data_IF_435737879394
#
_entry.id   IF_435737879394
#
_cell.length_a   1.000
_cell.length_b   1.000
_cell.length_c   1.000
_cell.angle_alpha   90.00
_cell.angle_beta   90.00
_cell.angle_gamma   90.00
#
_symmetry.space_group_name_H-M   'P 1'
#
loop_
_entity.id
_entity.type
_entity.pdbx_description
1 polymer ?
#
# COMPACT_ATOMS: atom_id res chain seq x y z
N UNK A 1 -30.08 -5.25 21.94
CA UNK A 1 -30.08 -5.97 21.21
C UNK A 1 -28.53 -7.04 21.12
N UNK A 2 -28.88 -7.95 21.43
CA UNK A 2 -27.37 -9.26 21.40
C UNK A 2 -27.30 -9.44 20.13
N UNK A 3 -26.60 -9.38 19.26
CA UNK A 3 -26.13 -9.97 18.06
C UNK A 3 -25.89 -11.34 18.48
N UNK A 4 -26.71 -12.06 17.18
CA UNK A 4 -26.41 -14.07 17.41
C UNK A 4 -25.37 -14.17 16.78
N UNK A 5 -24.38 -15.05 17.43
CA UNK A 5 -22.84 -14.90 16.92
C UNK A 5 -22.91 -15.81 15.54
N UNK A 6 -23.94 -17.04 15.58
CA UNK A 6 -24.37 -17.59 14.02
C UNK A 6 -25.15 -16.22 13.13
N UNK A 7 -25.87 -15.08 13.21
CA UNK A 7 -25.53 -14.57 12.26
C UNK A 7 -24.80 -13.30 12.02
N UNK A 8 -23.99 -13.19 12.56
CA UNK A 8 -22.52 -12.23 12.64
C UNK A 8 -21.51 -13.26 11.69
N UNK A 9 -21.39 -14.59 12.27
CA UNK A 9 -20.83 -15.89 10.89
C UNK A 9 -21.18 -15.81 9.71
N UNK A 10 -22.01 -16.09 9.47
CA UNK A 10 -22.82 -16.13 8.21
C UNK A 10 -23.26 -14.52 7.36
N UNK A 11 -23.04 -13.44 8.15
CA UNK A 11 -23.04 -12.31 7.41
C UNK A 11 -21.64 -12.01 6.91
N UNK A 12 -20.44 -12.35 7.69
CA UNK A 12 -18.76 -12.32 7.71
C UNK A 12 -18.49 -13.20 6.36
N UNK A 13 -19.13 -14.55 6.39
CA UNK A 13 -18.84 -15.70 5.23
C UNK A 13 -19.12 -15.08 3.97
N UNK A 14 -20.65 -14.60 4.12
CA UNK A 14 -20.84 -14.62 2.83
C UNK A 14 -20.55 -13.38 1.86
N UNK A 15 -19.69 -11.95 2.71
CA UNK A 15 -18.94 -11.02 2.09
C UNK A 15 -17.56 -11.46 1.84
N UNK A 16 -16.77 -11.97 2.93
CA UNK A 16 -15.42 -13.31 2.73
C UNK A 16 -15.55 -13.37 0.86
N UNK A 17 -16.95 -14.26 0.18
CA UNK A 17 -16.88 -14.94 -1.47
C UNK A 17 -17.79 -13.80 -2.21
N UNK A 18 -17.86 -12.58 -2.36
CA UNK A 18 -18.02 -11.59 -3.22
C UNK A 18 -16.52 -11.04 -3.71
N UNK A 19 -16.71 -10.98 -5.09
CA UNK A 19 -15.85 -10.37 -5.61
C UNK A 19 -14.89 -8.96 -5.20
N UNK A 20 -16.12 -8.66 -4.98
CA UNK A 20 -15.61 -7.07 -3.98
C UNK A 20 -14.70 -7.37 -2.64
N UNK A 21 -14.77 -8.17 -1.64
CA UNK A 21 -13.63 -8.69 -1.35
C UNK A 21 -12.71 -9.43 -1.48
N UNK A 22 -12.89 -9.95 -2.80
CA UNK A 22 -11.38 -10.35 -3.28
C UNK A 22 -10.43 -9.37 -3.58
N UNK A 23 -11.65 -8.72 -4.48
CA UNK A 23 -10.73 -7.07 -4.49
C UNK A 23 -10.27 -6.57 -3.79
N UNK A 24 -10.98 -6.30 -3.07
CA UNK A 24 -9.78 -5.61 -1.36
C UNK A 24 -8.63 -6.79 -1.09
N UNK A 25 -8.62 -7.90 -1.08
CA UNK A 25 -7.97 -8.85 0.06
C UNK A 25 -6.83 -8.95 -1.27
N UNK A 26 -6.84 -8.73 -2.46
CA UNK A 26 -5.93 -8.67 -3.27
C UNK A 26 -5.34 -7.27 -3.40
N UNK A 27 -6.07 -6.17 -3.57
CA UNK A 27 -4.86 -5.24 -2.75
C UNK A 27 -4.38 -5.12 -1.49
N UNK A 28 -5.03 -5.34 -0.44
CA UNK A 28 -4.23 -5.63 0.48
C UNK A 28 -2.89 -6.47 0.81
N UNK A 29 -3.51 -7.77 -0.33
CA UNK A 29 -1.97 -8.16 -0.32
C UNK A 29 -0.85 -7.84 -1.51
N UNK A 30 -1.03 -7.02 -2.13
CA UNK A 30 -0.43 -5.78 -3.23
C UNK A 30 0.41 -4.82 -2.02
N UNK A 31 -0.14 -4.22 -1.18
CA UNK A 31 0.78 -3.53 -0.27
C UNK A 31 1.30 -3.90 0.54
N UNK A 32 1.50 -5.17 1.25
CA UNK A 32 2.16 -5.78 1.83
C UNK A 32 3.70 -6.24 1.25
N UNK A 33 3.18 -6.72 -0.05
CA UNK A 33 4.27 -7.09 -0.98
C UNK A 33 5.49 -5.87 -1.20
N UNK A 34 4.63 -4.79 -1.70
CA UNK A 34 5.55 -3.92 -2.09
C UNK A 34 6.31 -2.87 -1.05
N UNK A 35 6.03 -3.16 0.12
CA UNK A 35 6.45 -3.01 1.85
C UNK A 35 7.57 -3.97 1.65
N UNK A 36 7.27 -5.48 1.36
CA UNK A 36 8.15 -6.32 1.89
C UNK A 36 9.42 -6.44 1.05
N UNK A 37 9.00 -6.10 -0.07
CA UNK A 37 10.27 -5.41 -1.39
C UNK A 37 11.24 -4.32 -1.00
N UNK A 38 10.33 -3.41 -0.81
CA UNK A 38 10.77 -2.37 -0.64
C UNK A 38 12.18 -2.94 0.98
N UNK A 39 11.39 -3.32 1.73
CA UNK A 39 12.78 -3.74 2.85
C UNK A 39 13.66 -4.36 2.33
N UNK A 40 13.49 -5.45 1.37
CA UNK A 40 14.48 -6.38 1.12
C UNK A 40 15.51 -5.68 -0.07
N UNK A 41 15.45 -4.71 -0.70
CA UNK A 41 15.58 -3.70 -1.53
C UNK A 41 17.12 -3.19 -0.74
N UNK A 42 16.44 -2.51 0.62
CA UNK A 42 16.84 -1.57 1.26
C UNK A 42 18.57 -2.27 1.59
N UNK A 43 18.14 -3.33 2.67
CA UNK A 43 18.62 -4.56 3.21
C UNK A 43 20.30 -5.52 2.28
N UNK A 44 19.38 -5.37 0.91
CA UNK A 44 20.48 -5.95 -0.06
C UNK A 44 21.44 -5.25 -0.62
N UNK A 45 20.97 -3.39 -0.73
CA UNK A 45 21.63 -2.49 -1.70
C UNK A 45 21.41 -1.30 -0.95
N UNK A 46 22.13 -1.20 0.59
CA UNK A 46 21.93 -0.21 1.68
C UNK A 46 23.13 0.98 1.02
N UNK A 47 24.03 0.54 -0.15
CA UNK A 47 24.67 1.91 -0.69
C UNK A 47 24.21 2.22 -2.05
N UNK A 48 22.85 1.89 -1.85
CA UNK A 48 22.41 2.51 -3.33
C UNK A 48 21.88 4.06 -3.03
N UNK A 49 21.69 4.59 -4.11
CA UNK A 49 20.72 6.09 -3.71
C UNK A 49 19.30 5.64 -3.85
N UNK A 50 18.95 6.18 -2.91
CA UNK A 50 16.96 5.99 -2.98
C UNK A 50 16.47 6.42 -4.45
N UNK A 51 16.94 6.92 -5.09
CA UNK A 51 16.31 6.95 -6.40
C UNK A 51 16.46 5.34 -7.05
N UNK A 52 18.16 4.99 -6.94
CA UNK A 52 18.13 3.77 -7.67
C UNK A 52 17.24 2.78 -7.34
N UNK A 53 16.53 2.62 -5.71
CA UNK A 53 16.12 1.72 -4.80
C UNK A 53 15.20 1.84 -5.53
N UNK A 54 14.13 2.81 -5.69
CA UNK A 54 13.28 3.15 -5.70
C UNK A 54 12.81 3.02 -7.27
N UNK A 55 13.78 3.22 -8.41
CA UNK A 55 13.67 2.26 -10.05
C UNK A 55 13.65 1.35 -9.55
N UNK A 56 14.60 0.15 -8.78
CA UNK A 56 14.49 -1.12 -8.96
C UNK A 56 12.58 -1.19 -8.32
N UNK A 57 12.47 -0.90 -7.19
CA UNK A 57 10.92 -1.37 -6.55
C UNK A 57 10.03 -1.01 -8.51
N UNK A 58 10.33 -0.07 -8.50
CA UNK A 58 8.91 -0.03 -9.83
C UNK A 58 9.35 -1.18 -10.78
N UNK A 59 10.66 -1.58 -11.34
CA UNK A 59 10.79 -2.53 -12.42
C UNK A 59 10.28 -3.72 -11.59
N UNK A 60 10.40 -4.24 -10.29
CA UNK A 60 9.67 -5.27 -9.70
C UNK A 60 7.97 -5.09 -9.40
N UNK A 61 7.52 -3.90 -9.66
CA UNK A 61 5.93 -3.62 -9.64
C UNK A 61 5.77 -3.87 -11.11
N UNK A 62 6.45 -3.67 -11.85
CA UNK A 62 5.81 -3.43 -13.88
C UNK A 62 6.12 -5.03 -14.30
N UNK A 63 7.40 -6.17 -13.76
CA UNK A 63 7.55 -6.80 -14.26
C UNK A 63 6.71 -8.51 -12.85
N UNK A 64 6.62 -8.17 -12.33
CA UNK A 64 6.03 -9.30 -11.11
C UNK A 64 4.82 -8.73 -10.71
N UNK A 65 4.44 -7.43 -9.90
CA UNK A 65 3.11 -7.44 -8.79
C UNK A 65 1.91 -7.01 -10.11
N UNK A 66 2.41 -5.85 -10.52
CA UNK A 66 1.14 -5.63 -11.93
C UNK A 66 0.25 -4.14 -11.03
N UNK A 67 0.51 -4.32 -9.90
CA UNK A 67 -0.27 -3.47 -9.01
C UNK A 67 0.55 -1.95 -8.28
N UNK A 68 0.51 -0.81 -8.76
CA UNK A 68 0.58 0.69 -8.44
C UNK A 68 -0.22 1.10 -7.16
N UNK A 69 0.61 1.48 -5.92
CA UNK A 69 -0.30 2.45 -4.90
C UNK A 69 0.97 3.54 -4.83
N UNK A 70 -0.11 4.40 -5.29
CA UNK A 70 1.01 6.15 -5.20
C UNK A 70 1.17 6.39 -3.58
N UNK A 71 0.52 6.37 -2.78
CA UNK A 71 1.22 6.52 -1.58
C UNK A 71 2.23 5.51 -0.52
N UNK A 72 1.76 4.72 -1.17
CA UNK A 72 2.69 3.48 -0.48
C UNK A 72 4.10 3.63 -1.28
N UNK A 73 4.23 4.02 -2.91
CA UNK A 73 5.41 4.00 -3.29
C UNK A 73 6.29 5.40 -2.44
N UNK A 74 5.32 6.48 -2.25
CA UNK A 74 6.16 8.12 -1.72
C UNK A 74 6.70 7.53 -0.21
N UNK A 75 5.71 6.53 0.65
CA UNK A 75 6.37 6.12 1.92
C UNK A 75 7.82 5.26 1.71
N UNK A 76 7.51 4.63 0.72
CA UNK A 76 8.82 3.61 0.37
C UNK A 76 9.77 4.47 0.04
N UNK A 77 9.59 5.51 -0.56
CA UNK A 77 10.88 6.38 -1.42
C UNK A 77 11.08 7.57 0.00
N UNK A 78 10.56 7.81 0.85
CA UNK A 78 10.77 8.33 2.23
C UNK A 78 11.89 7.47 2.97
N UNK A 79 11.46 6.30 2.93
CA UNK A 79 12.16 5.26 3.60
C UNK A 79 13.58 4.74 3.25
N UNK A 80 14.00 5.18 1.87
CA UNK A 80 15.01 5.06 0.85
C UNK A 80 15.58 6.43 1.28
N UNK A 81 15.09 7.32 1.51
CA UNK A 81 15.85 8.59 1.53
C UNK A 81 16.24 8.02 3.46
N UNK A 82 15.75 7.87 4.11
CA UNK A 82 16.20 7.45 5.89
C UNK A 82 15.55 9.18 6.24
N UNK A 83 14.60 9.39 5.55
CA UNK A 83 13.45 10.91 6.02
C UNK A 83 12.79 10.72 7.52
N UNK A 84 13.09 11.63 7.93
CA UNK A 84 12.59 11.89 9.51
C UNK A 84 11.75 11.17 9.88
N UNK A 85 10.26 11.59 8.83
CA UNK A 85 9.00 10.71 8.83
C UNK A 85 8.78 9.54 9.11
N UNK A 86 9.61 9.08 8.47
CA UNK A 86 9.32 7.26 8.09
C UNK A 86 10.45 6.68 9.16
N UNK A 87 11.51 7.24 9.74
CA UNK A 87 12.49 6.41 11.22
C UNK A 87 11.42 5.75 11.99
N UNK A 88 9.64 6.38 12.29
CA UNK A 88 9.06 5.92 13.90
C UNK A 88 8.14 4.84 13.28
N UNK A 89 7.71 5.29 12.09
CA UNK A 89 7.26 3.87 11.24
C UNK A 89 7.94 2.82 10.70
N UNK A 90 8.86 2.53 10.59
CA UNK A 90 9.79 1.75 10.35
C UNK A 90 11.09 1.41 11.57
N UNK A 91 10.96 1.98 12.52
CA UNK A 91 11.57 1.85 13.86
C UNK A 91 11.95 0.72 14.09
N UNK A 92 10.92 -0.63 13.99
CA UNK A 92 11.18 -2.11 14.20
C UNK A 92 11.54 -3.13 12.66
N UNK A 93 11.99 -2.47 12.01
CA UNK A 93 12.56 -2.73 11.06
C UNK A 93 14.17 -2.72 11.37
N UNK A 94 14.59 -4.62 11.56
CA UNK A 94 15.88 -4.25 11.77
C UNK A 94 16.67 -5.56 10.90
N UNK A 95 18.01 -5.31 10.68
CA UNK A 95 18.64 -6.89 10.96
C UNK A 95 18.72 -7.53 11.91
N UNK A 96 18.44 -8.89 12.32
CA UNK A 96 18.43 -10.05 13.07
C UNK A 96 16.94 -9.58 14.11
N UNK A 97 15.94 -8.86 13.19
CA UNK A 97 14.87 -8.82 13.87
C UNK A 97 14.18 -10.01 13.91
N UNK A 98 13.68 -10.42 15.11
CA UNK A 98 12.68 -12.15 15.09
C UNK A 98 10.96 -11.85 15.02
N UNK A 99 10.14 -12.12 14.02
CA UNK A 99 9.48 -12.06 13.17
C UNK A 99 8.75 -10.83 12.26
N UNK A 100 10.11 -10.65 11.32
CA UNK A 100 9.74 -9.31 10.52
C UNK A 100 8.63 -9.51 9.94
N UNK A 101 8.05 -10.72 9.14
CA UNK A 101 6.61 -10.62 8.32
C UNK A 101 5.96 -10.54 9.37
N UNK A 102 5.65 -10.68 10.85
CA UNK A 102 4.40 -10.31 11.46
C UNK A 102 4.77 -8.57 11.95
N UNK A 103 6.08 -7.49 11.91
CA UNK A 103 6.16 -6.64 12.17
C UNK A 103 5.54 -5.58 10.53
N UNK A 104 5.98 -6.12 9.46
CA UNK A 104 5.62 -5.81 8.59
C UNK A 104 3.96 -6.06 8.24
N UNK A 105 3.37 -6.95 8.82
CA UNK A 105 1.61 -6.91 8.66
C UNK A 105 1.28 -6.16 9.54
N UNK A 106 1.42 -5.39 10.79
CA UNK A 106 1.45 -4.08 11.53
C UNK A 106 1.16 -3.15 10.57
N UNK A 107 2.58 -2.90 9.73
CA UNK A 107 2.86 -1.74 9.06
C UNK A 107 1.42 -1.74 7.86
N UNK A 108 1.74 -2.91 7.26
CA UNK A 108 0.57 -2.99 6.31
C UNK A 108 -0.64 -2.29 6.57
N UNK A 109 -1.52 -3.18 7.91
CA UNK A 109 -2.53 -3.05 8.57
C UNK A 109 -3.13 -1.56 8.52
N UNK A 110 -1.78 -0.83 9.26
CA UNK A 110 -2.21 0.59 9.18
C UNK A 110 -2.01 1.08 7.86
N UNK A 111 -1.35 1.04 7.05
CA UNK A 111 -1.23 1.74 5.40
C UNK A 111 -3.20 1.08 5.12
N UNK A 112 -3.23 0.23 4.72
CA UNK A 112 -4.95 -0.31 4.39
C UNK A 112 -6.03 0.20 4.95
N UNK A 113 -5.43 0.52 6.55
CA UNK A 113 -7.04 1.90 7.34
C UNK A 113 -6.71 2.84 6.91
N UNK A 114 -5.86 3.48 6.41
CA UNK A 114 -5.43 5.08 5.65
C UNK A 114 -5.99 4.84 4.28
N UNK A 115 -5.66 3.43 3.52
CA UNK A 115 -6.23 3.83 2.60
C UNK A 115 -8.25 3.51 2.09
N UNK A 116 -8.31 2.42 3.57
CA UNK A 116 -10.16 2.23 3.42
C UNK A 116 -10.77 3.44 4.05
N UNK A 117 -9.93 4.36 4.94
CA UNK A 117 -10.56 6.00 5.10
C UNK A 117 -10.51 7.14 4.09
N UNK A 118 -10.10 7.06 3.02
CA UNK A 118 -9.38 7.39 1.57
C UNK A 118 -10.85 7.21 0.46
N UNK A 119 -10.99 5.64 0.82
CA UNK A 119 -12.11 5.15 -0.09
C UNK A 119 -13.62 5.54 0.39
N UNK A 120 -13.26 5.60 1.72
CA UNK A 120 -15.05 5.75 2.49
C UNK A 120 -15.17 7.28 2.29
N UNK A 121 -14.38 7.93 2.01
CA UNK A 121 -13.76 9.90 1.59
C UNK A 121 -15.07 9.86 0.26
N UNK A 122 -14.57 8.75 -0.59
CA UNK A 122 -15.29 8.72 -1.84
C UNK A 122 -16.30 8.23 -2.15
N UNK A 123 -17.22 7.83 -0.92
CA UNK A 123 -18.30 7.37 -1.27
C UNK A 123 -19.42 8.09 -0.64
N UNK A 124 -20.15 8.21 -1.83
CA UNK A 124 -21.86 8.97 -1.36
C UNK A 124 -22.95 8.21 -0.72
N UNK A 125 -23.04 7.92 0.58
CA UNK A 125 -24.19 6.74 0.90
C UNK A 125 -25.28 7.27 1.05
N UNK A 126 -25.58 8.26 0.82
CA UNK A 126 -26.66 8.76 0.66
C UNK A 126 -27.25 10.05 -0.55
N UNK A 127 -28.40 10.01 -1.18
CA UNK A 127 -29.12 11.27 -2.19
C UNK A 127 -29.18 12.60 -1.55
N UNK A 128 -28.66 12.43 -0.28
CA UNK A 128 -29.73 13.68 0.94
C UNK A 128 -27.80 14.21 1.28
N UNK A 129 -27.05 13.49 0.90
CA UNK A 129 -25.50 13.74 1.86
C UNK A 129 -24.57 14.27 0.72
N UNK A 130 -24.09 15.53 0.07
CA UNK A 130 -23.04 16.22 -0.46
C UNK A 130 -21.73 15.20 -0.85
N UNK A 131 -21.41 15.25 0.52
CA UNK A 131 -19.77 14.20 0.43
C UNK A 131 -19.89 13.86 2.27
N UNK A 132 -18.81 13.32 2.55
CA UNK A 132 -18.70 12.41 3.75
C UNK A 132 -17.64 12.94 4.04
N UNK A 133 -17.02 13.16 5.52
CA UNK A 133 -15.75 13.00 5.79
C UNK A 133 -15.37 12.29 7.22
N UNK A 134 -14.26 11.61 7.08
CA UNK A 134 -14.27 10.17 7.54
C UNK A 134 -13.24 10.81 7.88
N UNK A 135 -12.68 10.73 9.55
CA UNK A 135 -11.71 10.91 10.33
C UNK A 135 -10.98 9.65 10.97
N UNK A 136 -9.44 9.67 11.35
CA UNK A 136 -8.57 8.95 11.26
C UNK A 136 -8.50 9.14 13.08
N UNK A 137 -8.60 8.86 14.27
CA UNK A 137 -8.20 8.89 15.65
C UNK A 137 -7.36 8.35 16.06
N UNK A 138 -6.06 8.54 15.79
CA UNK A 138 -4.75 7.53 16.26
C UNK A 138 -3.85 7.95 17.52
N UNK A 139 -3.31 7.73 18.00
CA UNK A 139 -2.15 7.89 18.82
C UNK A 139 -1.15 7.57 18.68
N UNK A 140 -0.84 6.80 17.71
CA UNK A 140 0.43 6.28 16.93
C UNK A 140 1.15 7.58 15.78
N UNK A 141 1.95 8.07 16.75
CA UNK A 141 3.03 9.32 15.91
C UNK A 141 3.40 8.59 14.54
N UNK A 142 4.01 7.50 14.88
CA UNK A 142 4.95 6.83 13.40
C UNK A 142 3.88 7.26 11.99
N UNK A 143 2.21 6.91 12.48
CA UNK A 143 1.22 6.64 11.49
C UNK A 143 0.88 8.22 11.43
N UNK A 144 0.82 8.62 12.15
CA UNK A 144 0.55 10.35 12.05
C UNK A 144 1.79 11.21 11.06
N UNK A 145 2.73 10.37 10.96
CA UNK A 145 4.06 11.21 10.61
C UNK A 145 3.83 10.98 9.02
N UNK A 146 3.48 9.53 8.76
CA UNK A 146 3.08 8.97 7.45
C UNK A 146 1.81 9.48 6.67
N UNK A 147 0.78 9.84 7.35
CA UNK A 147 -0.10 10.48 6.84
C UNK A 147 0.33 11.96 6.24
N UNK A 148 0.95 12.67 7.03
CA UNK A 148 1.58 13.68 6.37
C UNK A 148 2.41 13.91 5.37
N UNK A 149 3.26 12.77 5.15
CA UNK A 149 3.86 12.43 3.65
C UNK A 149 3.63 12.85 2.22
N UNK A 150 2.25 12.36 2.41
CA UNK A 150 1.22 12.58 0.61
C UNK A 150 0.44 12.64 1.57
N UNK A 151 -0.58 13.55 2.23
CA UNK A 151 -1.95 14.45 2.04
C UNK A 151 -2.67 14.06 0.36
N UNK A 152 -4.27 14.24 1.23
CA UNK A 152 -5.44 14.08 -0.19
C UNK A 152 -5.35 15.50 -0.28
N UNK A 153 -5.21 16.35 -1.55
CA UNK A 153 -4.74 17.45 -1.96
C UNK A 153 -6.56 18.04 -2.89
N UNK A 154 -7.67 16.56 -3.22
CA UNK A 154 -8.29 17.08 -3.72
C UNK A 154 -9.00 15.64 -3.73
N UNK A 155 -10.47 15.82 -3.97
CA UNK A 155 -11.59 14.83 -3.82
C UNK A 155 -12.36 15.07 -5.43
N UNK A 156 -12.15 14.83 -6.23
CA UNK A 156 -13.40 15.13 -7.59
C UNK A 156 -14.27 13.63 -7.74
N UNK A 157 -15.48 13.88 -7.68
CA UNK A 157 -16.52 13.13 -8.12
C UNK A 157 -17.19 13.99 -9.09
N UNK A 158 -17.63 13.05 -10.26
CA UNK A 158 -17.86 12.88 -11.46
C UNK A 158 -18.16 11.79 -12.14
N UNK A 159 -19.73 11.85 -12.52
CA UNK A 159 -20.90 10.60 -12.51
C UNK A 159 -20.74 9.97 -11.50
N UNK A 160 -20.51 9.19 -10.37
CA UNK A 160 -20.35 8.49 -9.63
C UNK A 160 -19.14 8.33 -9.47
N UNK A 161 -17.85 8.62 -10.44
CA UNK A 161 -16.53 8.13 -10.04
C UNK A 161 -15.63 9.25 -9.26
N UNK A 162 -15.35 8.63 -8.26
CA UNK A 162 -14.27 9.31 -7.64
C UNK A 162 -12.61 9.33 -7.95
N UNK A 163 -12.14 10.47 -8.03
CA UNK A 163 -10.57 10.56 -8.54
C UNK A 163 -10.15 11.40 -7.31
N UNK A 164 -8.70 10.92 -6.71
CA UNK A 164 -8.12 11.82 -5.71
C UNK A 164 -6.96 11.82 -5.92
N UNK A 165 -6.58 13.32 -6.45
CA UNK A 165 -5.75 13.78 -5.92
C UNK A 165 -4.64 14.10 -4.29
N UNK A 166 -3.26 13.43 -4.45
CA UNK A 166 -2.42 13.58 -3.61
C UNK A 166 -1.85 15.13 -3.96
N UNK A 167 -1.40 15.64 -2.82
CA UNK A 167 -0.40 16.50 -2.49
C UNK A 167 0.98 16.47 -3.88
N UNK A 168 1.46 15.70 -3.61
CA UNK A 168 2.45 15.08 -4.61
C UNK A 168 2.55 13.92 -5.03
N UNK A 169 2.92 13.73 -6.51
CA UNK A 169 3.75 12.72 -6.95
C UNK A 169 4.74 12.05 -6.82
N UNK A 170 5.24 10.54 -6.76
CA UNK A 170 6.00 10.38 -7.04
C UNK A 170 7.10 10.45 -8.21
N UNK A 171 6.91 11.04 -9.39
CA UNK A 171 7.38 11.51 -10.32
C UNK A 171 7.78 12.91 -10.05
N UNK A 172 7.68 13.63 -8.85
CA UNK A 172 7.57 15.04 -8.56
C UNK A 172 8.85 14.77 -7.66
N UNK A 173 9.47 13.61 -7.21
CA UNK A 173 10.88 13.59 -6.56
C UNK A 173 11.96 12.48 -7.46
N UNK A 174 11.05 11.73 -8.35
CA UNK A 174 11.84 10.77 -9.37
C UNK A 174 11.25 10.89 -10.61
N UNK A 175 11.51 11.65 -11.26
CA UNK A 175 11.33 12.38 -13.12
C UNK A 175 11.50 11.00 -13.68
N UNK A 176 12.54 10.12 -13.43
CA UNK A 176 12.27 9.35 -14.25
C UNK A 176 11.61 7.58 -13.97
N UNK A 177 10.88 7.96 -12.79
CA UNK A 177 9.78 7.10 -13.29
C UNK A 177 8.78 7.52 -13.94
N UNK A 178 8.67 8.62 -14.29
CA UNK A 178 7.88 9.13 -15.20
C UNK A 178 6.81 7.91 -16.36
N UNK A 179 7.96 7.62 -17.16
CA UNK A 179 7.93 6.57 -18.29
C UNK A 179 7.33 5.47 -17.56
N UNK A 180 8.05 4.81 -16.51
CA UNK A 180 7.72 3.78 -15.88
C UNK A 180 6.03 3.54 -15.38
N UNK A 181 5.71 4.63 -14.78
CA UNK A 181 4.41 4.59 -13.96
C UNK A 181 3.18 4.97 -14.88
N UNK A 182 3.32 6.08 -16.11
CA UNK A 182 2.48 6.47 -16.69
C UNK A 182 2.54 6.27 -18.00
N UNK A 183 3.64 5.38 -18.73
CA UNK A 183 3.35 5.17 -20.10
C UNK A 183 2.02 4.19 -20.32
N UNK A 184 1.19 4.13 -21.38
CA UNK A 184 0.26 3.39 -21.54
C UNK A 184 0.49 2.37 -21.64
N UNK A 185 2.09 1.79 -22.38
CA UNK A 185 2.39 0.38 -22.72
C UNK A 185 2.36 -0.20 -21.11
N UNK A 186 3.17 -0.20 -20.51
CA UNK A 186 3.33 -0.24 -18.58
C UNK A 186 1.74 -0.01 -18.06
N UNK A 187 0.75 0.76 -18.30
CA UNK A 187 -0.19 0.46 -18.09
C UNK A 187 -0.60 -0.74 -18.06
N UNK A 188 -1.28 -0.93 -19.12
CA UNK A 188 -1.77 -2.25 -19.81
C UNK A 188 -0.73 -3.17 -19.53
N UNK A 189 0.50 -3.64 -19.54
CA UNK A 189 1.02 -4.48 -18.95
C UNK A 189 0.96 -4.86 -17.69
N UNK A 190 1.16 -3.97 -16.88
CA UNK A 190 0.35 -4.48 -15.46
C UNK A 190 -0.89 -4.40 -14.83
N UNK A 191 -1.53 -4.11 -15.73
CA UNK A 191 -2.96 -4.74 -15.46
C UNK A 191 -3.19 -6.39 -15.97
N UNK A 192 -2.34 -6.51 -17.12
CA UNK A 192 -2.55 -7.98 -17.63
C UNK A 192 -1.89 -9.11 -16.52
N UNK A 193 -0.74 -8.51 -15.98
CA UNK A 193 0.31 -9.24 -14.82
C UNK A 193 -0.94 -9.24 -13.70
N UNK A 194 -1.13 -8.54 -13.02
CA UNK A 194 -1.83 -8.33 -12.16
C UNK A 194 -3.30 -8.97 -12.05
N UNK A 195 -3.69 -9.05 -13.64
CA UNK A 195 -5.29 -10.30 -13.17
C UNK A 195 -4.56 -11.50 -13.55
N UNK A 196 -3.61 -11.71 -13.95
CA UNK A 196 -2.71 -13.13 -14.20
C UNK A 196 -2.26 -13.63 -12.80
N UNK A 197 -1.96 -12.76 -11.92
CA UNK A 197 -1.65 -13.11 -10.55
C UNK A 197 -1.80 -13.85 -9.78
N UNK A 198 -1.33 -14.88 -9.10
CA UNK A 198 -1.40 -15.36 -8.09
C UNK A 198 -0.58 -14.69 -6.82
N UNK A 199 -1.88 -13.63 -6.16
CA UNK A 199 -1.19 -12.91 -5.49
C UNK A 199 -0.85 -13.54 -4.25
N UNK A 200 -1.25 -14.84 -3.47
CA UNK A 200 -1.33 -15.22 -2.54
C UNK A 200 0.32 -16.29 -3.02
N UNK A 201 0.59 -17.04 -3.86
CA UNK A 201 1.88 -17.26 -3.99
C UNK A 201 2.82 -16.45 -4.00
N UNK A 202 2.67 -15.12 -4.61
CA UNK A 202 3.95 -14.26 -4.26
C UNK A 202 4.26 -13.80 -3.00
N UNK A 203 2.69 -13.21 -2.50
CA UNK A 203 3.29 -13.13 -0.69
C UNK A 203 3.27 -13.91 -0.22
N UNK A 204 3.58 -15.38 -0.15
CA UNK A 204 4.43 -16.49 0.61
C UNK A 204 5.71 -16.44 0.50
N UNK A 205 6.52 -16.08 -1.25
CA UNK A 205 7.16 -16.03 -1.42
C UNK A 205 8.18 -14.90 -0.73
N UNK A 206 7.55 -13.56 -1.12
CA UNK A 206 7.97 -12.33 -0.43
C UNK A 206 7.59 -12.17 1.61
N UNK A 207 6.89 -13.30 1.92
CA UNK A 207 7.36 -13.37 3.46
C UNK A 207 8.89 -14.60 3.45
N UNK A 208 8.92 -15.38 2.80
CA UNK A 208 10.65 -15.78 2.70
C UNK A 208 11.26 -15.10 2.68
N UNK A 209 11.54 -14.41 1.41
CA UNK A 209 12.60 -13.27 0.81
C UNK A 209 13.37 -12.27 2.08
N UNK A 210 11.97 -11.91 2.78
CA UNK A 210 12.35 -10.75 4.27
C UNK A 210 12.40 -11.69 5.03
N UNK A 211 12.01 -13.01 5.25
CA UNK A 211 12.83 -13.77 6.73
C UNK A 211 14.32 -14.23 6.57
N UNK A 212 14.30 -14.70 5.25
CA UNK A 212 16.07 -15.00 4.48
C UNK A 212 16.99 -13.70 4.63
N UNK A 213 16.25 -12.45 4.59
CA UNK A 213 16.89 -11.02 3.91
C UNK A 213 17.29 -10.60 5.83
N UNK A 214 16.53 -10.87 6.71
CA UNK A 214 16.41 -10.22 7.62
C UNK A 214 17.96 -11.10 8.66
N UNK A 215 17.76 -12.63 8.17
CA UNK A 215 18.77 -13.41 9.20
C UNK A 215 20.30 -13.35 8.49
N UNK A 216 20.80 -12.38 7.34
CA UNK A 216 21.88 -12.10 7.24
C UNK A 216 22.78 -11.02 7.64
#
# INVERSE_FOLDING_TARGET
MILDTDCIYKYISSQIFTEEFKDIYRVQRAIYIILSKAICIEFNNSKKSAKNKMMELLDFINTQLGFVAERELNVCYYYFLHHESTKKFFKNIQRNACNMSKTINGMFLDLAHIRFLEQECTYIPDKKSVFSIHVLLTYDNGLKEILKINPIEQIAIYNGVSVVKFKHQLIDYVPEAEEKLLSEANMLHRKEIFNKLDIDALYISMKQEIDNVCRL
#
